data_IF_476086926490
#
_entry.id   IF_476086926490
#
_cell.length_a   1.000
_cell.length_b   1.000
_cell.length_c   1.000
_cell.angle_alpha   90.00
_cell.angle_beta   90.00
_cell.angle_gamma   90.00
#
_symmetry.space_group_name_H-M   'P 1'
#
loop_
_entity.id
_entity.type
_entity.pdbx_description
1 polymer ?
#
# COMPACT_ATOMS: atom_id res chain seq x y z
N UNK A 1 -49.83 42.13 -33.03
CA UNK A 1 -48.85 41.54 -32.31
C UNK A 1 -48.77 40.08 -32.41
N UNK A 2 -47.88 39.86 -33.28
CA UNK A 2 -47.74 38.38 -33.62
C UNK A 2 -46.23 37.96 -33.10
N UNK A 3 -45.91 37.05 -32.24
CA UNK A 3 -45.18 36.26 -31.77
C UNK A 3 -44.54 34.99 -32.60
N UNK A 4 -43.63 35.53 -32.95
CA UNK A 4 -42.91 34.33 -33.63
C UNK A 4 -41.90 33.24 -33.11
N UNK A 5 -41.97 31.87 -32.99
CA UNK A 5 -40.52 31.48 -32.11
C UNK A 5 -39.78 30.52 -33.42
N UNK A 6 -39.11 31.05 -33.00
CA UNK A 6 -37.54 29.97 -34.27
C UNK A 6 -36.73 29.96 -33.24
N UNK A 7 -36.02 28.99 -32.87
CA UNK A 7 -35.04 28.75 -32.37
C UNK A 7 -34.51 27.60 -33.50
N UNK A 8 -34.04 28.04 -34.46
CA UNK A 8 -33.46 27.50 -35.14
C UNK A 8 -32.16 26.98 -34.10
N UNK A 9 -32.12 25.62 -34.19
CA UNK A 9 -30.79 25.00 -33.67
C UNK A 9 -30.22 24.15 -34.83
N UNK A 10 -29.02 25.27 -35.05
CA UNK A 10 -28.31 25.13 -35.94
C UNK A 10 -27.27 23.76 -35.61
N UNK A 11 -27.49 22.73 -35.79
CA UNK A 11 -26.71 20.99 -35.90
C UNK A 11 -25.79 21.14 -36.39
N UNK A 12 -24.22 21.45 -36.02
CA UNK A 12 -23.10 21.43 -36.75
C UNK A 12 -22.75 19.84 -36.86
N UNK A 13 -22.89 19.45 -38.36
CA UNK A 13 -22.70 18.00 -38.47
C UNK A 13 -21.20 17.51 -38.09
N UNK A 14 -19.96 18.77 -38.07
CA UNK A 14 -18.78 18.18 -37.93
C UNK A 14 -18.98 17.97 -36.74
N UNK A 15 -19.72 18.12 -35.34
CA UNK A 15 -19.64 17.84 -34.26
C UNK A 15 -20.37 17.15 -33.59
N UNK A 16 -22.11 16.81 -34.14
CA UNK A 16 -23.00 15.91 -34.36
C UNK A 16 -22.29 14.46 -34.68
N UNK A 17 -21.47 14.36 -35.94
CA UNK A 17 -21.03 13.17 -36.13
C UNK A 17 -20.89 12.55 -35.39
N UNK A 18 -18.74 13.31 -34.68
CA UNK A 18 -18.03 12.69 -33.68
C UNK A 18 -18.52 11.96 -32.36
N UNK A 19 -19.47 12.90 -32.16
CA UNK A 19 -20.88 12.51 -30.88
C UNK A 19 -21.11 11.74 -30.97
N UNK A 20 -21.81 10.92 -32.39
CA UNK A 20 -22.73 9.82 -32.96
C UNK A 20 -21.06 8.51 -32.32
N UNK A 21 -20.63 8.84 -33.09
CA UNK A 21 -19.38 7.68 -33.02
C UNK A 21 -19.58 7.42 -32.20
N UNK A 22 -19.01 8.47 -31.49
CA UNK A 22 -18.46 8.49 -30.13
C UNK A 22 -19.67 7.54 -28.99
N UNK A 23 -20.99 7.54 -28.99
CA UNK A 23 -22.17 7.02 -28.40
C UNK A 23 -22.34 5.56 -29.26
N UNK A 24 -21.67 5.42 -30.52
CA UNK A 24 -22.43 3.87 -30.78
C UNK A 24 -21.27 3.54 -30.46
N UNK A 25 -19.82 3.73 -30.04
CA UNK A 25 -18.72 3.53 -29.41
C UNK A 25 -18.86 2.75 -28.12
N UNK A 26 -19.24 4.07 -27.49
CA UNK A 26 -19.72 3.51 -25.78
C UNK A 26 -20.89 2.65 -25.77
N UNK A 27 -21.95 2.55 -26.91
CA UNK A 27 -22.84 1.19 -26.57
C UNK A 27 -22.46 -0.04 -27.21
N UNK A 28 -21.68 -0.14 -28.46
CA UNK A 28 -21.04 -1.17 -28.33
C UNK A 28 -20.45 -1.87 -26.78
N UNK A 29 -19.46 -1.04 -26.63
CA UNK A 29 -18.33 -1.43 -25.48
C UNK A 29 -18.98 -2.33 -24.45
N UNK A 30 -20.19 -2.02 -23.73
CA UNK A 30 -21.45 -1.96 -22.73
C UNK A 30 -22.04 -3.29 -23.33
N UNK A 31 -22.48 -3.56 -24.54
CA UNK A 31 -22.73 -5.01 -25.47
C UNK A 31 -21.65 -5.82 -25.49
N UNK A 32 -20.32 -5.38 -25.80
CA UNK A 32 -19.22 -6.07 -25.81
C UNK A 32 -18.72 -6.62 -24.14
N UNK A 33 -18.44 -5.97 -23.19
CA UNK A 33 -18.53 -6.66 -21.74
C UNK A 33 -19.17 -6.47 -20.76
N UNK A 34 -20.85 -6.25 -21.10
CA UNK A 34 -22.10 -6.23 -20.53
C UNK A 34 -22.85 -7.62 -20.66
N UNK A 35 -21.96 -8.55 -21.15
CA UNK A 35 -22.54 -9.78 -21.16
C UNK A 35 -22.43 -10.40 -20.23
N UNK A 36 -23.48 -10.74 -19.08
CA UNK A 36 -23.42 -11.44 -17.74
C UNK A 36 -23.42 -12.78 -17.85
N UNK A 37 -21.60 -13.55 -17.23
CA UNK A 37 -21.21 -14.75 -17.52
C UNK A 37 -22.09 -15.49 -16.65
N UNK A 38 -23.37 -16.04 -17.15
CA UNK A 38 -24.00 -16.88 -16.32
C UNK A 38 -22.89 -18.25 -17.16
N UNK A 39 -22.90 -19.14 -16.49
CA UNK A 39 -22.79 -20.24 -16.01
C UNK A 39 -21.84 -21.46 -15.28
N UNK A 40 -22.14 -21.48 -14.31
CA UNK A 40 -23.12 -23.27 -14.07
C UNK A 40 -21.55 -24.10 -13.68
N UNK A 41 -21.93 -23.87 -12.51
CA UNK A 41 -21.65 -24.97 -11.65
C UNK A 41 -22.60 -26.45 -12.10
N UNK A 42 -22.14 -26.93 -13.53
CA UNK A 42 -22.54 -28.33 -13.12
C UNK A 42 -21.41 -29.74 -13.33
N UNK A 43 -21.63 -30.31 -11.91
CA UNK A 43 -20.55 -31.42 -12.23
C UNK A 43 -20.75 -32.46 -13.57
N UNK A 44 -19.64 -32.28 -14.14
CA UNK A 44 -19.77 -33.56 -14.64
C UNK A 44 -19.71 -35.09 -14.01
N UNK A 45 -19.93 -35.54 -14.04
CA UNK A 45 -19.91 -36.66 -14.20
C UNK A 45 -19.68 -37.96 -14.75
N UNK A 46 -18.34 -38.64 -14.83
CA UNK A 46 -18.04 -39.77 -15.53
C UNK A 46 -18.26 -40.92 -15.75
N UNK A 47 -18.90 -41.82 -17.09
CA UNK A 47 -19.23 -42.74 -16.82
C UNK A 47 -18.14 -43.98 -16.96
N UNK A 48 -18.59 -44.88 -15.72
CA UNK A 48 -18.59 -46.39 -16.31
C UNK A 48 -16.97 -46.96 -16.52
N UNK A 49 -16.26 -48.04 -15.94
CA UNK A 49 -15.62 -49.14 -16.59
C UNK A 49 -15.79 -50.38 -15.13
N UNK A 50 -16.31 -51.11 -15.49
CA UNK A 50 -16.41 -52.57 -14.64
C UNK A 50 -15.35 -53.43 -13.71
N UNK A 51 -15.43 -54.23 -12.52
CA UNK A 51 -14.93 -54.39 -11.51
C UNK A 51 -13.12 -55.64 -11.86
N UNK A 52 -12.69 -55.61 -10.80
CA UNK A 52 -11.56 -56.63 -10.80
C UNK A 52 -11.28 -56.98 -9.11
N UNK A 53 -11.28 -58.25 -9.23
CA UNK A 53 -11.41 -58.80 -7.72
C UNK A 53 -10.35 -58.59 -7.26
N UNK A 54 -9.37 -58.86 -6.27
CA UNK A 54 -7.94 -58.99 -5.53
C UNK A 54 -7.95 -58.84 -4.05
N UNK A 55 -8.16 -59.42 -3.15
CA UNK A 55 -7.73 -59.49 -1.62
C UNK A 55 -7.44 -58.15 -1.01
N UNK A 56 -8.11 -57.97 -0.23
CA UNK A 56 -7.80 -57.00 1.03
C UNK A 56 -6.79 -58.30 2.06
N UNK A 57 -5.68 -57.25 2.26
CA UNK A 57 -4.60 -58.18 3.12
C UNK A 57 -4.83 -57.07 4.65
N UNK A 58 -4.74 -57.76 5.65
CA UNK A 58 -5.00 -56.71 6.67
C UNK A 58 -3.48 -57.15 7.70
N UNK A 59 -2.69 -56.38 7.81
CA UNK A 59 -1.56 -56.89 9.03
C UNK A 59 -1.85 -56.65 10.48
N UNK A 60 -1.95 -57.97 10.78
CA UNK A 60 -2.17 -58.36 12.17
C UNK A 60 -0.62 -58.42 12.61
N UNK A 61 -0.62 -57.49 13.77
CA UNK A 61 0.56 -57.94 14.42
C UNK A 61 1.19 -58.48 15.85
N UNK A 62 1.08 -58.86 16.03
CA UNK A 62 1.69 -59.75 17.49
C UNK A 62 1.02 -60.22 18.66
N UNK A 63 0.87 -61.16 19.08
CA UNK A 63 0.41 -62.12 20.33
C UNK A 63 1.69 -61.74 21.74
N UNK A 64 1.27 -62.59 22.69
CA UNK A 64 1.14 -62.10 24.11
C UNK A 64 2.15 -62.56 25.39
N UNK A 65 2.00 -62.16 26.67
CA UNK A 65 2.64 -62.89 27.93
C UNK A 65 3.11 -62.31 28.64
N UNK A 66 3.24 -61.87 29.99
CA UNK A 66 2.34 -62.47 31.12
C UNK A 66 2.10 -62.13 32.79
N UNK A 67 0.74 -62.42 32.91
CA UNK A 67 0.49 -62.59 34.09
C UNK A 67 1.07 -61.28 35.29
N UNK A 68 0.51 -61.30 36.80
CA UNK A 68 -0.83 -60.16 37.45
C UNK A 68 -0.23 -60.12 38.82
N UNK A 69 -0.65 -58.32 39.08
CA UNK A 69 -0.54 -58.21 40.65
C UNK A 69 -2.05 -57.09 40.51
N UNK A 70 -2.61 -57.27 42.05
CA UNK A 70 -3.81 -56.85 42.25
C UNK A 70 -4.23 -55.11 42.25
N UNK A 71 -4.90 -54.87 41.94
CA UNK A 71 -5.53 -53.61 42.91
C UNK A 71 -6.83 -52.71 42.33
N UNK A 72 -8.25 -52.94 42.84
CA UNK A 72 -8.93 -51.78 42.26
C UNK A 72 -9.29 -50.40 42.50
N UNK A 73 -10.32 -49.41 42.40
CA UNK A 73 -11.07 -49.44 41.46
C UNK A 73 -11.33 -48.11 41.41
N UNK A 74 -11.34 -47.53 39.66
CA UNK A 74 -12.65 -46.19 39.77
C UNK A 74 -13.18 -45.99 38.32
N UNK A 75 -14.51 -45.96 38.30
CA UNK A 75 -15.10 -44.89 37.59
C UNK A 75 -15.30 -44.97 36.00
N UNK A 76 -16.10 -45.62 35.28
CA UNK A 76 -17.30 -44.34 34.96
C UNK A 76 -17.31 -44.42 33.17
N UNK A 77 -17.90 -44.97 32.64
CA UNK A 77 -17.94 -44.78 30.46
C UNK A 77 -18.70 -43.22 30.75
N UNK A 78 -18.42 -42.61 29.83
CA UNK A 78 -19.20 -41.39 29.23
C UNK A 78 -19.01 -41.07 27.74
N UNK A 79 -19.73 -41.40 27.12
CA UNK A 79 -19.92 -41.24 25.62
C UNK A 79 -20.14 -40.04 25.44
N UNK A 80 -19.61 -38.89 24.13
CA UNK A 80 -20.03 -37.74 24.13
C UNK A 80 -21.20 -37.68 23.20
N UNK A 81 -22.03 -36.89 23.59
CA UNK A 81 -23.02 -36.08 23.49
C UNK A 81 -22.83 -34.88 22.44
N UNK A 82 -22.78 -35.13 20.94
CA UNK A 82 -22.78 -33.61 20.24
C UNK A 82 -23.90 -33.00 19.59
N UNK A 83 -24.99 -32.43 20.62
CA UNK A 83 -26.23 -32.00 19.60
C UNK A 83 -27.06 -30.95 19.99
N UNK A 84 -26.56 -29.96 21.08
CA UNK A 84 -27.72 -29.06 21.88
C UNK A 84 -27.30 -27.45 22.05
N UNK A 85 -26.04 -27.46 21.40
CA UNK A 85 -25.56 -25.67 21.74
C UNK A 85 -26.00 -25.14 20.65
N UNK A 86 -26.97 -25.07 19.72
CA UNK A 86 -26.98 -24.46 18.45
C UNK A 86 -28.34 -23.73 18.72
N UNK A 87 -29.27 -24.05 19.44
CA UNK A 87 -30.77 -23.34 19.92
C UNK A 87 -30.49 -22.46 20.57
N UNK A 88 -30.25 -22.21 21.60
CA UNK A 88 -29.94 -21.20 22.74
C UNK A 88 -29.24 -19.66 22.41
N UNK A 89 -28.24 -19.79 21.00
CA UNK A 89 -28.03 -19.06 20.69
C UNK A 89 -28.81 -18.35 19.85
N UNK A 90 -29.54 -18.66 19.92
CA UNK A 90 -31.04 -17.50 18.51
C UNK A 90 -31.72 -16.83 18.87
N UNK A 91 -31.86 -17.81 19.97
CA UNK A 91 -33.37 -17.12 21.10
C UNK A 91 -32.35 -15.24 21.71
N UNK A 92 -30.74 -15.85 22.31
CA UNK A 92 -30.18 -14.73 22.15
C UNK A 92 -30.28 -13.27 21.58
N UNK A 93 -29.99 -14.04 20.18
CA UNK A 93 -29.84 -12.74 18.89
C UNK A 93 -30.86 -12.29 18.62
N UNK A 94 -32.57 -12.89 18.69
CA UNK A 94 -33.90 -12.32 18.74
C UNK A 94 -33.68 -11.38 19.24
N UNK A 95 -33.34 -11.83 20.79
CA UNK A 95 -33.81 -10.51 22.01
C UNK A 95 -32.57 -9.82 21.59
N UNK A 96 -31.67 -9.67 21.27
CA UNK A 96 -30.72 -8.29 21.24
C UNK A 96 -31.26 -7.71 19.71
N UNK A 97 -31.87 -8.22 18.57
CA UNK A 97 -32.46 -7.64 17.51
C UNK A 97 -33.36 -6.79 17.71
N UNK A 98 -34.25 -6.96 18.98
CA UNK A 98 -35.75 -6.41 18.89
C UNK A 98 -35.16 -5.13 20.09
N UNK A 99 -34.05 -4.87 20.64
CA UNK A 99 -33.72 -3.93 21.82
C UNK A 99 -32.76 -2.68 20.84
N UNK A 100 -33.02 -3.01 19.39
CA UNK A 100 -31.60 -2.35 18.25
C UNK A 100 -33.05 -1.69 17.48
N UNK A 101 -34.33 -2.24 17.14
CA UNK A 101 -35.06 -1.65 16.35
C UNK A 101 -35.99 -0.90 16.73
N UNK A 102 -35.74 -0.15 17.91
CA UNK A 102 -36.97 0.77 18.81
C UNK A 102 -36.52 2.58 18.82
N UNK A 103 -35.58 2.75 18.72
CA UNK A 103 -35.07 4.00 18.38
C UNK A 103 -34.97 4.63 17.17
N UNK A 104 -36.09 4.46 16.04
CA UNK A 104 -35.62 5.62 15.00
C UNK A 104 -36.97 5.43 14.19
N UNK A 105 -37.85 6.68 15.03
CA UNK A 105 -38.73 7.73 14.30
C UNK A 105 -39.67 8.89 14.92
N UNK A 106 -39.64 9.97 15.41
CA UNK A 106 -39.88 10.52 14.53
C UNK A 106 -39.62 12.32 14.79
N UNK A 107 -38.83 13.64 13.64
CA UNK A 107 -39.18 14.77 13.39
C UNK A 107 -38.67 16.18 14.68
N UNK A 108 -38.89 17.31 14.26
CA UNK A 108 -38.89 17.68 13.00
C UNK A 108 -37.16 18.70 12.90
N UNK A 109 -37.18 19.86 11.49
CA UNK A 109 -35.64 20.72 10.65
C UNK A 109 -35.89 21.64 11.40
N UNK A 110 -34.93 22.08 11.92
CA UNK A 110 -34.77 23.91 11.53
C UNK A 110 -33.06 24.12 11.10
N UNK A 111 -32.49 24.77 10.72
CA UNK A 111 -31.66 25.60 10.02
C UNK A 111 -29.74 25.36 11.11
N UNK A 112 -29.02 25.51 10.62
CA UNK A 112 -27.88 26.18 10.71
C UNK A 112 -26.55 25.11 10.67
N UNK A 113 -25.21 25.58 10.44
CA UNK A 113 -24.41 26.27 9.04
C UNK A 113 -23.64 24.87 8.53
N UNK A 114 -23.47 25.48 7.68
CA UNK A 114 -22.49 24.94 6.60
C UNK A 114 -20.57 24.51 6.92
N UNK A 115 -20.39 23.54 7.80
CA UNK A 115 -19.10 23.25 8.01
C UNK A 115 -18.42 22.66 6.49
N UNK A 116 -17.70 23.97 6.59
CA UNK A 116 -16.34 23.58 5.23
C UNK A 116 -15.95 22.30 5.93
N UNK A 117 -15.80 21.43 4.87
CA UNK A 117 -15.60 19.98 4.86
C UNK A 117 -13.67 20.55 4.82
N UNK A 118 -12.90 20.30 5.87
CA UNK A 118 -11.66 20.37 5.89
C UNK A 118 -11.04 19.32 5.14
N UNK A 119 -10.50 18.87 3.56
CA UNK A 119 -10.01 17.85 3.10
C UNK A 119 -8.66 17.73 3.85
N UNK A 120 -8.84 16.47 5.03
CA UNK A 120 -7.89 15.70 5.14
C UNK A 120 -6.87 15.63 4.05
N UNK A 121 -5.72 15.82 3.96
CA UNK A 121 -5.26 15.27 2.55
C UNK A 121 -4.75 14.10 2.92
N UNK A 122 -5.40 13.49 1.26
CA UNK A 122 -4.82 12.10 1.51
C UNK A 122 -3.44 11.56 1.75
N UNK A 123 -2.77 10.62 2.36
CA UNK A 123 -2.06 10.13 2.87
C UNK A 123 -0.94 9.43 1.51
N UNK A 124 -1.68 9.61 0.47
CA UNK A 124 -0.97 9.06 -1.16
C UNK A 124 -0.02 10.55 -1.27
N UNK A 125 -0.75 11.69 -0.83
CA UNK A 125 -0.22 13.04 -1.52
C UNK A 125 0.99 13.44 -0.73
N UNK A 126 1.45 12.86 0.41
CA UNK A 126 2.78 12.87 0.78
C UNK A 126 3.57 11.83 0.43
N UNK A 127 3.39 10.78 0.12
CA UNK A 127 4.52 9.79 -0.85
C UNK A 127 4.77 10.32 -1.90
N UNK A 128 3.93 11.33 -2.65
CA UNK A 128 3.87 11.64 -4.18
C UNK A 128 4.69 12.91 -3.87
N UNK A 129 4.70 13.62 -2.77
CA UNK A 129 5.65 14.71 -2.40
C UNK A 129 7.10 14.43 -2.66
N UNK A 130 7.42 13.18 -1.59
CA UNK A 130 8.70 12.91 -1.61
C UNK A 130 9.38 12.06 -3.01
N UNK A 131 8.75 11.04 -3.76
CA UNK A 131 8.87 10.91 -4.73
C UNK A 131 9.20 12.46 -6.01
N UNK A 132 8.00 13.43 -5.97
CA UNK A 132 8.57 14.35 -7.12
C UNK A 132 9.50 14.76 -6.83
N UNK A 133 9.87 15.21 -5.34
CA UNK A 133 11.73 15.60 -4.90
C UNK A 133 12.54 14.80 -5.02
N UNK A 134 12.23 13.45 -5.40
CA UNK A 134 13.43 12.32 -5.79
C UNK A 134 13.38 12.48 -7.77
N UNK A 135 12.31 12.88 -8.13
CA UNK A 135 11.84 13.14 -9.64
C UNK A 135 12.40 14.36 -10.20
N UNK A 136 12.53 15.50 -9.41
CA UNK A 136 13.05 16.76 -9.61
C UNK A 136 14.20 17.04 -9.66
N UNK A 137 15.31 16.87 -10.64
CA UNK A 137 16.70 16.82 -10.63
C UNK A 137 16.88 18.02 -9.83
N UNK A 138 17.76 17.61 -8.86
CA UNK A 138 18.36 18.50 -7.63
C UNK A 138 18.71 20.24 -8.16
N UNK A 139 17.27 20.89 -7.88
CA UNK A 139 17.73 22.80 -8.52
C UNK A 139 17.35 23.26 -7.15
N UNK A 140 18.67 22.90 -6.26
CA UNK A 140 18.81 24.46 -5.38
C UNK A 140 18.78 25.30 -5.87
N UNK A 141 17.23 25.74 -5.26
CA UNK A 141 17.16 27.09 -5.37
C UNK A 141 15.28 27.27 -4.80
N UNK A 142 15.62 28.09 -3.41
CA UNK A 142 14.06 28.44 -3.66
C UNK A 142 13.66 29.64 -4.52
N UNK A 143 12.65 29.60 -5.14
CA UNK A 143 12.56 30.63 -6.21
C UNK A 143 11.61 31.61 -5.68
N UNK A 144 12.10 32.75 -4.60
CA UNK A 144 11.79 33.99 -4.65
C UNK A 144 10.90 34.71 -5.47
N UNK A 145 9.34 35.02 -5.42
CA UNK A 145 8.99 35.93 -6.79
C UNK A 145 9.17 37.04 -6.56
N UNK A 146 10.41 37.44 -7.70
CA UNK A 146 10.62 38.86 -8.07
C UNK A 146 9.50 39.81 -8.42
N UNK A 147 9.41 40.64 -7.56
CA UNK A 147 8.41 41.51 -7.38
C UNK A 147 9.79 43.05 -7.96
N UNK A 148 9.26 43.84 -8.86
CA UNK A 148 9.53 44.77 -9.88
C UNK A 148 10.37 46.35 -8.31
N UNK A 149 11.00 47.14 -8.45
CA UNK A 149 11.61 47.58 -7.68
C UNK A 149 10.96 49.30 -7.92
N UNK A 150 10.38 50.30 -6.97
CA UNK A 150 10.34 51.51 -7.19
C UNK A 150 10.31 52.29 -5.86
N UNK A 151 11.21 53.30 -6.08
CA UNK A 151 12.01 54.35 -4.97
C UNK A 151 11.08 55.21 -4.70
N UNK A 152 11.52 55.64 -3.25
CA UNK A 152 12.03 56.53 -2.55
C UNK A 152 11.85 56.75 -0.88
N UNK A 153 12.61 57.25 -0.11
CA UNK A 153 13.39 58.13 0.04
C UNK A 153 14.17 57.51 1.25
N UNK A 154 15.61 58.23 1.01
CA UNK A 154 16.15 58.03 2.71
C UNK A 154 16.28 59.26 3.95
N UNK A 155 16.19 59.34 5.29
CA UNK A 155 17.69 60.08 5.51
C UNK A 155 18.10 59.31 6.89
N UNK A 156 19.61 58.38 7.13
CA UNK A 156 20.30 58.30 7.99
C UNK A 156 20.14 57.44 9.77
N UNK A 157 21.01 57.86 9.91
CA UNK A 157 22.29 56.29 9.95
C UNK A 157 22.54 55.77 11.46
N UNK A 158 22.37 54.23 12.05
CA UNK A 158 23.17 53.51 13.18
C UNK A 158 23.48 52.54 12.79
N UNK A 159 24.44 51.61 13.18
CA UNK A 159 25.27 50.50 12.64
C UNK A 159 24.63 49.20 12.99
N UNK A 160 25.09 48.23 12.35
CA UNK A 160 24.24 47.22 12.12
C UNK A 160 24.87 46.16 13.19
N UNK A 161 24.33 45.80 13.89
CA UNK A 161 24.42 43.70 14.24
C UNK A 161 24.45 43.06 12.67
N UNK A 162 26.09 42.93 12.41
CA UNK A 162 26.56 41.73 12.00
C UNK A 162 25.22 40.63 11.62
N UNK A 163 24.94 40.39 10.63
CA UNK A 163 24.35 39.05 9.51
C UNK A 163 24.69 38.00 10.46
N UNK A 164 24.06 37.48 11.43
CA UNK A 164 24.26 35.94 11.59
C UNK A 164 24.83 35.06 10.53
N UNK A 165 26.07 34.55 11.00
CA UNK A 165 26.55 33.77 9.83
C UNK A 165 25.04 32.16 9.38
N UNK A 166 24.25 32.67 8.55
CA UNK A 166 23.09 31.32 8.10
C UNK A 166 23.37 30.06 9.11
N UNK A 167 23.30 29.61 9.71
CA UNK A 167 23.55 28.07 10.42
C UNK A 167 23.33 27.26 9.13
N UNK A 168 24.82 26.65 9.12
CA UNK A 168 24.66 25.99 8.00
C UNK A 168 23.82 24.55 8.63
N UNK A 169 22.63 24.32 8.20
CA UNK A 169 21.78 22.93 8.24
C UNK A 169 22.85 22.13 8.40
N UNK A 170 22.84 21.04 9.71
CA UNK A 170 23.92 19.81 9.67
C UNK A 170 24.32 19.33 8.97
N UNK A 171 25.44 18.19 8.61
CA UNK A 171 25.63 18.07 7.17
C UNK A 171 24.90 16.64 6.89
N UNK A 172 23.91 17.03 5.94
CA UNK A 172 22.91 15.72 5.67
C UNK A 172 23.71 14.29 5.35
N UNK A 173 23.43 13.56 5.70
CA UNK A 173 24.37 12.39 5.51
C UNK A 173 23.97 11.77 3.98
N UNK A 174 25.32 11.75 3.03
CA UNK A 174 25.37 11.31 1.65
C UNK A 174 25.08 9.93 1.44
N UNK A 175 24.76 9.33 3.00
CA UNK A 175 24.00 7.68 2.22
C UNK A 175 22.60 7.33 2.17
N UNK A 176 22.75 6.47 1.47
CA UNK A 176 21.75 6.50 0.20
C UNK A 176 21.20 7.43 -0.63
N UNK A 177 22.08 8.82 -0.83
CA UNK A 177 21.36 9.41 -2.34
C UNK A 177 21.73 8.96 -3.54
N UNK A 178 20.78 9.15 -3.85
CA UNK A 178 20.57 8.48 -5.64
C UNK A 178 21.93 9.66 -6.26
N UNK A 179 22.37 8.67 -7.47
CA UNK A 179 23.28 9.41 -8.42
C UNK A 179 22.42 10.17 -9.22
N UNK A 180 22.54 11.67 -9.46
CA UNK A 180 21.44 12.87 -9.93
C UNK A 180 21.51 12.53 -11.31
N UNK A 181 22.25 11.17 -11.86
CA UNK A 181 22.16 11.29 -13.32
C UNK A 181 21.20 10.19 -13.72
N UNK A 182 20.82 9.38 -12.76
CA UNK A 182 19.80 8.18 -13.33
C UNK A 182 18.38 8.97 -12.63
N UNK A 183 17.34 8.37 -14.25
CA UNK A 183 16.33 9.36 -14.44
C UNK A 183 15.50 7.90 -14.01
N UNK A 184 14.14 8.91 -13.09
CA UNK A 184 13.23 8.31 -12.58
C UNK A 184 12.06 8.16 -13.27
N UNK A 185 12.29 6.38 -14.10
CA UNK A 185 11.38 6.58 -14.81
C UNK A 185 9.76 5.67 -14.14
N UNK A 186 10.44 4.85 -13.21
CA UNK A 186 9.06 4.11 -12.57
C UNK A 186 9.23 4.07 -11.11
N UNK A 187 8.38 4.16 -10.38
CA UNK A 187 8.57 3.95 -8.77
C UNK A 187 7.07 2.85 -8.44
N UNK A 188 7.94 2.15 -7.52
CA UNK A 188 7.19 0.72 -7.06
C UNK A 188 7.10 0.66 -5.52
N UNK A 189 6.50 0.94 -4.85
CA UNK A 189 5.80 1.04 -3.75
C UNK A 189 5.08 0.14 -2.78
N UNK A 190 5.30 0.11 -1.21
CA UNK A 190 4.62 -0.88 -0.21
C UNK A 190 4.59 0.06 0.85
N UNK A 191 3.31 -0.32 1.70
CA UNK A 191 3.45 0.30 3.31
C UNK A 191 3.26 -0.81 3.94
N UNK A 192 3.68 -0.41 5.19
CA UNK A 192 3.37 -0.90 6.35
C UNK A 192 2.66 -0.22 7.32
N UNK A 193 1.72 -0.98 8.05
CA UNK A 193 0.83 0.20 8.54
C UNK A 193 0.92 -0.67 10.07
N UNK A 194 0.64 0.10 11.36
CA UNK A 194 0.13 -0.96 12.40
C UNK A 194 -1.33 -1.14 12.34
N UNK A 195 -1.35 -2.17 13.11
CA UNK A 195 -2.85 -3.20 13.03
C UNK A 195 -3.65 -2.18 14.03
N UNK A 196 -5.18 -2.21 13.86
CA UNK A 196 -6.23 -2.01 14.75
C UNK A 196 -6.26 -0.43 14.89
N UNK A 197 -5.85 0.12 13.83
CA UNK A 197 -6.12 1.60 14.11
C UNK A 197 -4.74 2.20 14.63
N UNK A 198 -3.79 1.27 15.43
CA UNK A 198 -2.53 1.72 16.62
C UNK A 198 -1.62 2.91 15.70
N UNK A 199 -0.43 2.67 15.99
CA UNK A 199 0.38 3.54 15.85
C UNK A 199 1.73 3.00 16.07
N UNK A 200 2.63 3.53 15.56
CA UNK A 200 4.32 2.66 15.28
C UNK A 200 4.77 3.80 16.42
N UNK A 201 5.61 3.62 17.66
CA UNK A 201 6.47 4.25 18.50
C UNK A 201 7.65 4.59 17.85
N UNK A 202 8.19 5.91 17.91
CA UNK A 202 9.42 6.08 17.12
C UNK A 202 10.76 5.06 17.53
N UNK A 203 10.80 4.71 18.97
CA UNK A 203 12.02 3.98 19.20
C UNK A 203 12.06 2.63 18.48
N UNK A 204 11.26 1.99 19.06
CA UNK A 204 10.64 0.65 18.17
C UNK A 204 10.89 0.63 16.77
N UNK A 205 10.24 1.64 16.13
CA UNK A 205 10.74 2.05 14.59
C UNK A 205 12.41 1.70 14.04
N UNK A 206 13.08 2.50 14.86
CA UNK A 206 14.53 2.44 14.70
C UNK A 206 15.06 1.43 14.76
N UNK A 207 14.82 0.74 16.13
CA UNK A 207 15.66 -1.02 16.16
C UNK A 207 14.98 -1.96 15.34
N UNK A 208 13.66 -1.83 14.83
CA UNK A 208 13.02 -2.49 13.66
C UNK A 208 13.54 -1.88 12.37
N UNK A 209 14.03 -0.82 11.83
CA UNK A 209 14.24 -0.83 10.83
C UNK A 209 15.94 -1.38 10.61
N UNK A 210 16.91 -0.61 11.38
CA UNK A 210 18.43 -1.47 12.22
C UNK A 210 18.33 -3.14 11.91
N UNK A 211 17.18 -4.33 12.68
CA UNK A 211 17.10 -5.20 12.70
C UNK A 211 17.07 -6.14 10.97
N UNK A 212 15.90 -4.77 10.39
CA UNK A 212 15.62 -5.32 8.95
C UNK A 212 16.66 -4.77 8.31
N UNK A 213 18.01 -4.15 8.36
CA UNK A 213 19.15 -4.00 7.78
C UNK A 213 18.96 -2.52 6.80
N UNK A 214 18.21 -1.48 7.41
CA UNK A 214 18.08 -0.25 6.84
C UNK A 214 19.01 0.77 7.39
N UNK A 215 19.23 1.36 6.88
CA UNK A 215 20.60 2.55 7.12
C UNK A 215 19.75 3.89 7.11
N UNK A 216 19.78 4.66 8.19
CA UNK A 216 19.52 5.96 8.28
C UNK A 216 20.87 6.95 7.57
N UNK A 217 19.70 7.49 6.57
CA UNK A 217 20.43 8.43 5.25
C UNK A 217 19.93 9.75 5.38
N UNK A 218 20.28 10.02 3.84
CA UNK A 218 20.24 10.84 2.71
C UNK A 218 18.17 11.29 2.77
N UNK A 219 18.05 12.91 3.14
CA UNK A 219 16.87 13.16 3.62
C UNK A 219 16.37 13.01 4.43
N UNK A 220 16.86 12.33 5.85
CA UNK A 220 16.21 12.34 7.00
C UNK A 220 15.04 10.56 7.13
N UNK A 221 15.50 10.07 5.93
CA UNK A 221 14.83 8.60 5.99
C UNK A 221 15.79 7.38 5.72
N UNK A 222 14.76 6.30 5.73
CA UNK A 222 16.18 5.28 5.55
C UNK A 222 16.27 4.62 4.80
N UNK A 223 17.15 3.84 4.23
CA UNK A 223 17.31 3.21 2.88
C UNK A 223 18.20 1.92 2.94
N UNK A 224 18.05 1.08 2.15
CA UNK A 224 18.25 -0.34 1.90
C UNK A 224 19.78 0.21 0.58
N UNK A 225 21.11 0.00 0.92
CA UNK A 225 22.11 -0.02 0.30
C UNK A 225 22.17 -1.24 -0.27
N UNK A 226 23.34 -1.55 -1.75
CA UNK A 226 23.65 -2.98 -2.60
C UNK A 226 24.96 -2.91 -1.36
N UNK A 227 25.19 -4.06 -0.61
CA UNK A 227 25.89 -4.39 0.05
C UNK A 227 28.15 -4.40 -0.80
N UNK A 228 28.74 -3.51 0.39
CA UNK A 228 29.93 -3.24 -0.06
C UNK A 228 29.67 -1.44 -1.64
N UNK A 229 28.79 -1.06 -2.44
CA UNK A 229 28.47 -0.54 -3.14
C UNK A 229 27.53 0.58 -2.37
N UNK A 230 27.47 1.33 -1.24
CA UNK A 230 27.39 2.68 -0.71
C UNK A 230 27.11 3.75 -1.96
N UNK A 231 27.95 4.11 -2.95
CA UNK A 231 28.15 4.53 -3.75
C UNK A 231 26.87 4.85 -5.15
N UNK A 232 26.47 3.37 -5.44
CA UNK A 232 25.50 3.34 -6.37
C UNK A 232 24.22 4.06 -6.30
N UNK A 233 23.88 4.21 -4.79
CA UNK A 233 22.58 4.63 -4.12
C UNK A 233 21.52 3.78 -3.81
N UNK A 234 20.76 3.98 -3.24
CA UNK A 234 19.89 3.13 -2.66
C UNK A 234 19.18 2.10 -3.62
N UNK A 235 18.90 0.89 -3.28
CA UNK A 235 18.45 -0.08 -3.76
C UNK A 235 16.53 0.05 -3.19
N UNK A 236 16.40 0.56 -2.26
CA UNK A 236 14.94 1.39 -1.94
C UNK A 236 14.71 1.97 -0.79
N UNK A 237 13.94 2.66 -0.44
CA UNK A 237 13.76 3.57 0.89
C UNK A 237 12.74 4.00 1.38
N UNK A 238 12.74 4.42 2.58
CA UNK A 238 11.69 3.72 3.71
C UNK A 238 11.36 5.32 3.96
N UNK A 239 9.99 5.82 4.03
CA UNK A 239 10.22 6.95 4.42
C UNK A 239 8.26 6.80 5.55
N UNK A 240 8.12 8.08 6.39
CA UNK A 240 7.32 7.83 7.33
C UNK A 240 6.01 8.56 6.47
N UNK A 241 5.10 8.06 6.90
CA UNK A 241 3.68 8.46 6.44
C UNK A 241 3.03 9.66 6.59
N UNK A 242 3.57 10.15 7.89
CA UNK A 242 3.28 11.78 8.21
C UNK A 242 4.31 12.58 7.67
N UNK A 243 3.46 13.48 7.12
CA UNK A 243 4.33 15.13 6.87
C UNK A 243 5.58 15.23 8.06
N UNK A 244 6.64 15.88 7.85
CA UNK A 244 7.19 15.86 6.36
C UNK A 244 7.57 14.28 5.99
N UNK A 245 7.76 13.47 5.89
CA UNK A 245 8.36 12.50 5.56
C UNK A 245 9.58 11.58 6.03
N UNK A 246 10.57 12.53 6.79
CA UNK A 246 11.53 12.11 7.25
C UNK A 246 11.24 11.42 9.03
N UNK A 247 12.27 10.84 9.77
CA UNK A 247 12.48 10.66 11.04
C UNK A 247 13.43 11.89 11.66
N UNK A 248 12.97 12.41 12.51
CA UNK A 248 13.26 13.04 13.04
C UNK A 248 13.91 12.84 14.72
N UNK A 249 15.34 11.92 14.79
CA UNK A 249 16.32 11.06 15.61
C UNK A 249 16.59 11.73 16.65
N UNK A 250 15.83 13.51 16.71
CA UNK A 250 16.01 13.67 18.12
C UNK A 250 14.80 13.92 18.82
N UNK A 251 13.89 13.62 18.13
CA UNK A 251 12.24 13.17 18.26
C UNK A 251 11.58 12.36 18.42
N UNK A 252 12.41 11.51 18.72
CA UNK A 252 11.67 9.93 18.67
C UNK A 252 11.04 8.97 19.35
N UNK A 253 11.30 9.31 20.96
CA UNK A 253 10.47 9.27 22.21
C UNK A 253 9.06 9.62 22.16
N UNK A 254 8.31 10.99 21.68
CA UNK A 254 7.07 11.19 21.40
C UNK A 254 6.84 10.63 19.62
N UNK A 255 7.55 10.64 18.47
CA UNK A 255 6.71 9.87 17.64
C UNK A 255 5.86 9.23 16.98
N UNK A 256 4.80 9.45 16.72
CA UNK A 256 4.14 8.33 16.87
C UNK A 256 3.27 8.23 15.20
N UNK A 257 3.71 7.13 14.51
CA UNK A 257 2.93 7.08 12.96
C UNK A 257 2.16 5.75 12.76
N UNK A 258 1.05 5.94 12.33
CA UNK A 258 0.14 5.26 11.52
C UNK A 258 1.07 4.03 10.79
N UNK A 259 2.37 4.55 10.24
CA UNK A 259 2.86 3.71 9.40
C UNK A 259 4.30 4.31 8.53
N UNK A 260 5.06 3.68 7.83
CA UNK A 260 5.76 3.81 7.11
C UNK A 260 5.73 3.09 5.44
N UNK A 261 6.13 3.69 4.45
CA UNK A 261 6.34 3.33 3.16
C UNK A 261 7.58 3.31 2.60
N UNK A 262 7.82 2.08 2.41
CA UNK A 262 8.67 1.79 0.92
C UNK A 262 8.71 1.88 -0.57
N UNK A 263 9.87 2.55 -1.23
CA UNK A 263 9.34 2.68 -2.24
C UNK A 263 11.00 2.63 -2.95
N UNK A 264 10.63 2.23 -4.16
CA UNK A 264 12.00 2.29 -4.90
C UNK A 264 12.05 2.61 -6.68
N UNK A 265 12.69 2.90 -6.70
CA UNK A 265 12.70 4.02 -7.84
C UNK A 265 13.35 3.33 -9.20
N UNK A 266 13.10 3.03 -10.19
CA UNK A 266 13.72 2.24 -10.93
C UNK A 266 14.00 3.28 -12.55
N UNK A 267 15.29 2.95 -13.04
CA UNK A 267 16.49 1.59 -13.01
C UNK A 267 17.15 2.14 -11.42
N UNK A 268 16.87 1.20 -10.64
CA UNK A 268 17.47 0.53 -9.76
C UNK A 268 19.09 0.41 -9.71
N UNK A 269 20.13 -0.10 -8.75
CA UNK A 269 21.13 -0.13 -8.70
C UNK A 269 21.65 -1.91 -9.06
N UNK A 270 20.09 -2.36 -9.10
CA UNK A 270 19.94 -3.84 -9.43
C UNK A 270 19.11 -4.08 -10.33
N UNK A 271 18.62 -4.96 -10.97
CA UNK A 271 17.19 -5.30 -11.63
C UNK A 271 16.49 -5.46 -10.69
N UNK A 272 14.87 -5.02 -11.37
CA UNK A 272 13.98 -4.30 -10.88
C UNK A 272 13.27 -5.42 -9.95
N UNK A 273 13.63 -6.68 -10.61
CA UNK A 273 13.31 -8.25 -9.86
C UNK A 273 13.85 -8.29 -8.83
N UNK A 274 15.50 -8.17 -8.96
CA UNK A 274 16.04 -8.33 -7.15
C UNK A 274 16.07 -7.59 -6.40
N UNK A 275 15.74 -5.99 -6.62
CA UNK A 275 15.05 -5.22 -5.78
C UNK A 275 14.24 -5.28 -5.49
N UNK A 276 12.88 -6.12 -5.93
CA UNK A 276 11.94 -6.32 -5.44
C UNK A 276 12.27 -7.49 -4.31
N UNK A 277 12.78 -8.16 -4.33
CA UNK A 277 13.29 -9.33 -3.79
C UNK A 277 14.16 -8.92 -2.37
N UNK A 278 14.80 -7.94 -2.85
CA UNK A 278 15.18 -7.32 -1.35
C UNK A 278 13.88 -6.70 -0.95
N UNK A 279 13.32 -6.02 -1.61
CA UNK A 279 12.06 -5.12 -0.75
C UNK A 279 11.10 -5.35 0.03
N UNK A 280 10.59 -6.59 -0.60
CA UNK A 280 9.51 -7.69 -0.06
C UNK A 280 9.94 -8.12 0.84
N UNK A 281 10.81 -8.71 1.32
CA UNK A 281 11.29 -9.51 2.55
C UNK A 281 11.62 -8.31 3.73
N UNK A 282 12.11 -7.47 3.55
CA UNK A 282 12.91 -6.07 4.13
C UNK A 282 10.97 -5.65 4.90
N UNK A 283 10.04 -5.68 3.91
CA UNK A 283 8.76 -4.75 4.97
C UNK A 283 8.33 -6.02 5.39
N UNK A 284 7.96 -7.26 5.13
CA UNK A 284 7.05 -8.52 5.49
C UNK A 284 8.00 -8.42 7.20
N UNK A 285 9.43 -8.20 7.40
CA UNK A 285 10.32 -8.35 8.50
C UNK A 285 9.97 -7.40 9.24
N UNK A 286 9.75 -6.05 8.84
CA UNK A 286 9.42 -4.43 9.46
C UNK A 286 8.17 -4.62 10.11
N UNK A 287 7.17 -5.48 9.22
CA UNK A 287 5.88 -5.60 9.73
C UNK A 287 6.02 -6.98 10.87
N UNK A 288 6.38 -7.83 11.10
CA UNK A 288 6.93 -8.76 12.22
C UNK A 288 7.10 -8.22 13.33
N UNK A 289 8.07 -7.51 13.23
CA UNK A 289 8.98 -6.77 14.26
C UNK A 289 8.00 -5.63 15.19
N UNK A 290 7.13 -4.51 14.14
CA UNK A 290 6.69 -3.86 14.70
C UNK A 290 4.63 -4.58 14.50
N UNK A 291 4.35 -5.80 14.87
CA UNK A 291 3.13 -6.13 14.73
C UNK A 291 2.29 -5.43 13.86
N UNK A 292 2.63 -5.22 12.72
CA UNK A 292 1.67 -4.46 11.48
C UNK A 292 1.37 -5.54 10.18
N UNK A 293 1.11 -4.61 9.35
CA UNK A 293 0.59 -5.44 7.95
C UNK A 293 1.29 -4.76 6.72
N UNK A 294 1.95 -5.58 5.59
CA UNK A 294 1.98 -4.83 4.61
C UNK A 294 0.84 -4.94 3.45
N UNK A 295 0.75 -4.16 3.17
CA UNK A 295 -0.09 -3.26 2.50
C UNK A 295 0.89 -3.40 0.85
N UNK A 296 -0.47 -2.82 -0.68
CA UNK A 296 0.02 -2.33 -2.03
C UNK A 296 -0.43 -0.99 -1.80
N UNK A 297 0.01 -0.89 -3.20
CA UNK A 297 -0.07 0.82 -3.50
C UNK A 297 -1.66 1.45 -3.60
N UNK A 298 -2.75 0.15 -3.31
CA UNK A 298 -3.91 0.80 -3.33
C UNK A 298 -4.41 0.46 -1.52
N UNK A 299 -3.74 0.10 -0.88
CA UNK A 299 -3.54 0.25 0.54
C UNK A 299 -4.15 -1.26 0.91
N UNK A 300 -4.40 -2.10 -0.21
CA UNK A 300 -4.87 -3.90 0.22
C UNK A 300 -3.80 -4.11 0.83
N UNK A 301 -4.94 -5.36 1.29
CA UNK A 301 -3.57 -6.09 2.01
C UNK A 301 -2.65 -7.00 0.98
N UNK A 302 -1.32 -7.18 1.34
CA UNK A 302 -0.29 -8.08 0.45
C UNK A 302 -0.61 -9.24 -0.08
N UNK A 303 -1.72 -9.84 -0.19
CA UNK A 303 -1.54 -11.53 -0.81
C UNK A 303 -0.41 -12.38 -2.03
N UNK A 304 -0.11 -13.60 -1.76
CA UNK A 304 0.30 -13.92 -2.72
C UNK A 304 0.01 -13.86 -4.79
N UNK A 305 -1.48 -13.55 -4.77
CA UNK A 305 -1.11 -13.32 -6.16
C UNK A 305 -1.28 -11.85 -6.79
N UNK A 306 -1.38 -11.26 -5.75
CA UNK A 306 -0.64 -9.53 -5.91
C UNK A 306 0.67 -9.74 -6.05
N UNK A 307 2.03 -10.45 -5.01
CA UNK A 307 2.87 -10.47 -5.00
C UNK A 307 3.50 -11.03 -6.74
N UNK A 308 3.04 -11.99 -6.91
CA UNK A 308 3.32 -12.30 -8.22
C UNK A 308 3.40 -11.52 -9.59
N UNK A 309 1.67 -10.57 -9.37
CA UNK A 309 1.73 -10.06 -10.26
C UNK A 309 2.58 -8.55 -10.50
N UNK A 310 2.86 -8.36 -9.22
CA UNK A 310 3.97 -6.91 -8.98
C UNK A 310 5.61 -7.27 -9.86
N UNK A 311 5.44 -9.11 -9.68
CA UNK A 311 6.55 -9.58 -10.21
C UNK A 311 6.81 -10.05 -11.22
N UNK A 312 5.56 -10.16 -11.65
CA UNK A 312 5.90 -10.26 -13.67
C UNK A 312 5.93 -8.76 -14.42
N UNK A 313 5.06 -7.81 -13.45
CA UNK A 313 5.54 -6.94 -14.02
C UNK A 313 6.90 -6.17 -14.28
N UNK A 314 7.26 -6.12 -12.86
CA UNK A 314 8.85 -5.83 -12.77
C UNK A 314 9.76 -7.05 -13.73
N UNK A 315 9.59 -7.92 -13.98
CA UNK A 315 10.22 -8.87 -14.83
C UNK A 315 9.95 -8.37 -16.72
N UNK A 316 8.61 -8.33 -17.20
CA UNK A 316 8.20 -7.35 -18.18
C UNK A 316 9.11 -6.22 -18.12
N UNK A 317 8.83 -4.91 -16.89
CA UNK A 317 10.17 -3.92 -17.43
C UNK A 317 11.55 -4.20 -17.21
N UNK A 318 12.52 -4.98 -16.77
CA UNK A 318 13.65 -5.86 -16.90
C UNK A 318 13.58 -6.14 -18.79
N UNK A 319 13.31 -6.90 -19.24
CA UNK A 319 13.11 -6.96 -20.42
C UNK A 319 13.12 -6.01 -21.48
N UNK A 320 12.17 -4.86 -21.01
CA UNK A 320 12.08 -4.08 -22.17
C UNK A 320 13.11 -3.20 -22.27
N UNK A 321 14.14 -2.69 -20.99
CA UNK A 321 14.62 -2.01 -20.53
C UNK A 321 16.60 -2.59 -21.00
N UNK A 322 16.69 -4.14 -20.91
CA UNK A 322 17.75 -4.79 -20.86
C UNK A 322 17.92 -4.94 -22.47
N UNK A 323 16.55 -4.86 -23.11
CA UNK A 323 16.57 -4.99 -24.70
C UNK A 323 16.88 -3.62 -25.61
N UNK A 324 17.28 -2.61 -24.60
CA UNK A 324 17.61 -1.15 -24.70
C UNK A 324 19.02 -0.97 -24.71
N UNK A 325 19.72 -1.18 -23.55
CA UNK A 325 21.53 -1.64 -23.21
C UNK A 325 22.13 -2.47 -24.42
N UNK A 326 21.88 -2.96 -25.32
CA UNK A 326 22.84 -3.81 -26.16
C UNK A 326 23.55 -2.67 -26.68
N UNK A 327 24.76 -2.77 -25.65
CA UNK A 327 25.94 -2.01 -26.23
C UNK A 327 26.36 -2.45 -27.71
N UNK A 328 26.28 -2.65 -28.80
CA UNK A 328 26.92 -2.53 -29.67
C UNK A 328 28.08 -2.32 -29.80
N UNK A 329 29.03 -2.99 -29.15
CA UNK A 329 30.88 -3.30 -29.42
C UNK A 329 31.23 -3.00 -28.74
N UNK A 330 32.20 -4.25 -27.91
CA UNK A 330 33.91 -3.74 -27.87
C UNK A 330 33.98 -5.35 -28.39
#
# INVERSE_FOLDING_TARGET
MTLQPVLAFAWNPAVGIPMLIVGVVVLALIWLFGQPKKEQGRRRAMPESEPHAGERREPTLGEPGSEPVAGEPFIGETQPQQGELDVGLREELERLGATLSGERAKAPMSAAPKARSRQQPKLADHVASIIDALRAPSSGEPKVPNAPPAAEESPLPAPAPVAAPAAAAPPRSELGRRPPQLPVERIVTLFVVARDNGRFHGPDLVVAAEKAGLEFGDMGIYHRLVDGKRELGPIFSVANMLKPGNFDLARLDVLRTPGVSFFMTLPAPLPALDAWDAMLPTAQRLAELLDGQVLDEERNALGRQRIAHIRDQLRGWDRDHEGKEIIFGR
#
